data_IF_957780654731
#
_entry.id   IF_957780654731
#
_cell.length_a   1.000
_cell.length_b   1.000
_cell.length_c   1.000
_cell.angle_alpha   90.00
_cell.angle_beta   90.00
_cell.angle_gamma   90.00
#
_symmetry.space_group_name_H-M   'P 1'
#
loop_
_entity.id
_entity.type
_entity.pdbx_description
1 polymer ?
#
# COMPACT_ATOMS: atom_id res chain seq x y z
N UNK A 1 -8.07 21.39 13.51
CA UNK A 1 -7.44 20.24 13.68
C UNK A 1 -8.86 19.36 14.35
N UNK A 2 -9.48 19.82 15.38
CA UNK A 2 -10.78 19.14 15.83
C UNK A 2 -11.87 18.91 14.48
N UNK A 3 -11.84 19.60 14.43
CA UNK A 3 -13.43 19.56 13.26
C UNK A 3 -13.01 17.84 11.84
N UNK A 4 -12.12 17.41 11.94
CA UNK A 4 -12.08 16.02 11.56
C UNK A 4 -11.86 14.65 12.62
N UNK A 5 -12.49 14.93 13.60
CA UNK A 5 -12.45 14.13 14.51
C UNK A 5 -14.19 13.76 14.62
N UNK A 6 -15.11 14.59 14.58
CA UNK A 6 -16.46 14.55 15.09
C UNK A 6 -16.85 13.59 13.35
N UNK A 7 -16.17 14.38 11.87
CA UNK A 7 -16.43 14.20 11.02
C UNK A 7 -15.98 12.48 10.12
N UNK A 8 -15.37 12.05 11.03
CA UNK A 8 -14.28 10.63 10.90
C UNK A 8 -14.65 9.53 10.60
N UNK A 9 -16.30 9.44 10.75
CA UNK A 9 -17.14 8.22 10.41
C UNK A 9 -17.95 8.68 9.26
N UNK A 10 -18.10 10.23 9.41
CA UNK A 10 -18.51 10.81 7.78
C UNK A 10 -17.76 10.09 6.66
N UNK A 11 -16.25 10.84 6.65
CA UNK A 11 -15.39 10.30 5.68
C UNK A 11 -15.44 9.18 5.54
N UNK A 12 -15.06 8.26 6.31
CA UNK A 12 -15.01 6.58 6.32
C UNK A 12 -15.86 6.07 5.74
N UNK A 13 -17.49 6.77 5.71
CA UNK A 13 -18.74 6.26 4.81
C UNK A 13 -18.77 6.30 3.99
N UNK A 14 -17.95 7.71 3.15
CA UNK A 14 -18.08 7.98 1.95
C UNK A 14 -17.01 7.30 1.21
N UNK A 15 -16.38 6.62 1.37
CA UNK A 15 -15.36 5.54 1.19
C UNK A 15 -15.52 4.52 0.21
N UNK A 16 -16.57 3.87 0.83
CA UNK A 16 -17.40 2.27 0.20
C UNK A 16 -18.39 2.40 0.24
N UNK A 17 -18.93 2.16 -0.70
CA UNK A 17 -20.88 2.15 -0.73
C UNK A 17 -21.05 1.00 0.08
N UNK A 18 -21.83 0.41 1.29
CA UNK A 18 -22.33 -0.55 1.61
C UNK A 18 -23.48 -1.44 1.00
N UNK A 19 -23.25 -2.89 0.92
CA UNK A 19 -24.46 -3.14 0.64
C UNK A 19 -25.60 -3.09 1.42
N UNK A 20 -27.26 -3.28 0.26
CA UNK A 20 -28.15 -3.02 1.34
C UNK A 20 -28.27 -3.42 2.71
N UNK A 21 -28.50 -2.52 3.82
CA UNK A 21 -28.61 -2.75 5.26
C UNK A 21 -29.47 -3.85 5.61
N UNK A 22 -29.89 -5.11 4.94
CA UNK A 22 -30.37 -6.11 6.17
C UNK A 22 -29.77 -7.38 6.58
N UNK A 23 -28.54 -7.34 5.73
CA UNK A 23 -27.36 -8.45 6.17
C UNK A 23 -25.89 -7.69 6.08
N UNK A 24 -25.14 -8.27 6.71
CA UNK A 24 -23.73 -7.17 7.15
C UNK A 24 -23.09 -7.84 5.40
N UNK A 25 -22.29 -6.96 5.00
CA UNK A 25 -22.34 -6.64 3.61
C UNK A 25 -21.15 -7.48 3.59
N UNK A 26 -20.75 -8.99 2.37
CA UNK A 26 -20.57 -9.72 1.72
C UNK A 26 -19.10 -9.06 1.06
N UNK A 27 -19.54 -8.07 0.54
CA UNK A 27 -18.29 -7.00 -0.39
C UNK A 27 -18.84 -5.81 -0.51
N UNK A 28 -17.37 -5.15 -0.15
CA UNK A 28 -17.65 -3.32 -0.31
C UNK A 28 -16.99 -3.19 -1.51
N UNK A 29 -17.95 -2.10 -2.40
CA UNK A 29 -17.24 -1.94 -3.74
C UNK A 29 -16.88 -0.95 -3.61
N UNK A 30 -15.71 -0.33 -4.28
CA UNK A 30 -14.50 0.75 -4.57
C UNK A 30 -15.11 1.90 -3.81
N UNK A 31 -13.69 2.83 -3.79
CA UNK A 31 -14.32 4.37 -3.16
C UNK A 31 -14.03 5.16 -4.78
N UNK A 32 -15.53 5.90 -4.33
CA UNK A 32 -16.16 6.63 -5.14
C UNK A 32 -15.05 7.74 -5.56
N UNK A 33 -14.20 8.03 -4.86
CA UNK A 33 -13.43 9.50 -4.82
C UNK A 33 -12.25 8.62 -5.72
N UNK A 34 -12.09 7.57 -6.14
CA UNK A 34 -10.58 6.94 -7.09
C UNK A 34 -11.47 6.54 -8.20
N UNK A 35 -12.92 6.72 -8.73
CA UNK A 35 -12.98 5.72 -9.40
C UNK A 35 -13.22 6.60 -10.77
N UNK A 36 -13.05 7.94 -10.73
CA UNK A 36 -12.60 8.81 -11.94
C UNK A 36 -11.45 9.79 -11.46
N UNK A 37 -10.56 9.47 -12.14
CA UNK A 37 -9.21 10.36 -11.92
C UNK A 37 -8.31 10.47 -13.43
N UNK A 38 -7.04 11.69 -13.08
CA UNK A 38 -6.81 11.61 -14.46
C UNK A 38 -5.04 11.55 -14.26
N UNK A 39 -4.38 11.85 -15.53
CA UNK A 39 -3.01 12.18 -14.93
C UNK A 39 -1.91 12.18 -16.77
N UNK A 40 -1.16 12.92 -16.62
CA UNK A 40 -0.15 13.28 -18.00
C UNK A 40 0.10 12.52 -19.20
N UNK A 41 -0.09 10.95 -18.17
CA UNK A 41 0.70 9.69 -19.06
C UNK A 41 -0.87 9.06 -19.38
N UNK A 42 -1.83 8.50 -18.64
CA UNK A 42 -3.37 8.11 -18.95
C UNK A 42 -4.11 8.66 -19.57
N UNK A 43 -4.25 10.25 -19.74
CA UNK A 43 -5.62 11.33 -19.30
C UNK A 43 -6.76 10.86 -18.38
N UNK A 44 -7.83 10.66 -19.06
CA UNK A 44 -8.99 10.33 -18.23
C UNK A 44 -8.44 8.70 -17.56
N UNK A 45 -8.88 8.78 -16.41
CA UNK A 45 -8.74 7.40 -15.96
C UNK A 45 -10.38 6.65 -15.58
N UNK A 46 -10.80 5.58 -15.72
CA UNK A 46 -11.82 4.92 -14.96
C UNK A 46 -11.27 3.41 -14.34
N UNK A 47 -11.60 3.50 -12.96
CA UNK A 47 -11.34 2.98 -12.02
C UNK A 47 -12.51 1.88 -11.32
N UNK A 48 -12.29 1.01 -11.78
CA UNK A 48 -14.00 -0.11 -10.32
C UNK A 48 -13.02 -1.04 -9.52
N UNK A 49 -13.28 -1.19 -8.46
CA UNK A 49 -12.72 -2.40 -8.00
C UNK A 49 -13.43 -2.55 -6.00
N UNK A 50 -13.57 -3.17 -5.42
CA UNK A 50 -13.50 -3.93 -4.16
C UNK A 50 -12.42 -4.85 -3.22
N UNK A 51 -13.55 -4.90 -2.52
CA UNK A 51 -12.75 -6.15 -1.10
C UNK A 51 -14.12 -6.69 -0.70
N UNK A 52 -13.75 -7.91 -0.12
CA UNK A 52 -14.45 -9.21 0.39
C UNK A 52 -14.22 -8.43 2.51
N UNK A 53 -15.10 -8.82 2.84
CA UNK A 53 -15.35 -8.93 4.57
C UNK A 53 -15.12 -10.32 4.67
N UNK A 54 -14.81 -10.48 6.04
CA UNK A 54 -14.69 -11.37 7.09
C UNK A 54 -16.34 -12.45 7.12
N UNK A 55 -17.42 -11.84 6.46
CA UNK A 55 -18.79 -12.29 6.43
C UNK A 55 -19.03 -13.02 5.47
N UNK A 56 -17.91 -13.34 4.39
CA UNK A 56 -17.61 -14.01 3.07
C UNK A 56 -16.40 -15.30 3.68
N UNK A 57 -15.66 -14.80 3.90
CA UNK A 57 -14.70 -16.06 4.56
C UNK A 57 -14.02 -14.71 5.75
N UNK A 58 -13.59 -16.23 6.96
CA UNK A 58 -12.87 -14.91 8.13
C UNK A 58 -12.01 -15.27 8.22
N UNK A 59 -11.46 -15.93 7.47
CA UNK A 59 -9.77 -16.53 7.06
C UNK A 59 -9.33 -15.76 5.38
N UNK A 60 -10.10 -15.67 4.59
CA UNK A 60 -10.08 -15.10 3.32
C UNK A 60 -10.15 -13.91 3.21
N UNK A 61 -9.21 -13.16 2.91
CA UNK A 61 -9.87 -11.93 2.27
C UNK A 61 -9.00 -11.38 1.02
N UNK A 62 -9.97 -10.54 -0.09
CA UNK A 62 -9.68 -10.33 -1.22
C UNK A 62 -10.03 -9.19 -1.34
N UNK A 63 -9.23 -8.34 -1.89
CA UNK A 63 -9.32 -6.78 -2.75
C UNK A 63 -8.53 -6.99 -4.14
N UNK A 64 -9.32 -6.00 -5.21
CA UNK A 64 -8.53 -5.81 -6.51
C UNK A 64 -9.31 -4.51 -6.73
N UNK A 65 -8.83 -4.25 -7.77
CA UNK A 65 -9.36 -3.06 -9.08
C UNK A 65 -8.76 -3.51 -10.38
N UNK A 66 -9.58 -2.98 -11.24
CA UNK A 66 -9.11 -2.52 -12.50
C UNK A 66 -9.27 -1.19 -13.00
N UNK A 67 -8.48 -0.52 -13.93
CA UNK A 67 -7.98 0.90 -14.10
C UNK A 67 -8.09 0.58 -15.51
N UNK A 68 -8.63 1.63 -16.37
CA UNK A 68 -8.19 2.04 -17.93
C UNK A 68 -7.93 3.04 -17.97
N UNK A 69 -6.68 3.73 -18.51
CA UNK A 69 -6.69 5.30 -19.17
C UNK A 69 -6.73 5.51 -20.87
N UNK A 70 -7.77 6.33 -21.00
CA UNK A 70 -8.04 6.60 -22.18
C UNK A 70 -6.57 7.19 -23.31
N UNK A 71 -6.27 7.59 -22.89
CA UNK A 71 -4.77 8.09 -23.30
C UNK A 71 -3.69 6.80 -23.44
N UNK A 72 -3.53 6.75 -22.79
CA UNK A 72 -2.12 4.93 -23.34
C UNK A 72 -3.15 3.85 -23.50
N UNK A 73 -4.67 3.39 -23.91
CA UNK A 73 -5.31 2.81 -23.96
C UNK A 73 -4.65 1.31 -23.47
N UNK A 74 -4.33 1.46 -21.86
CA UNK A 74 -4.11 0.16 -21.28
C UNK A 74 -4.98 0.00 -19.85
N UNK A 75 -4.84 -0.98 -19.67
CA UNK A 75 -5.68 -2.12 -18.49
C UNK A 75 -4.89 -2.22 -17.55
N UNK A 76 -5.18 -1.46 -16.50
CA UNK A 76 -4.28 -1.89 -15.39
C UNK A 76 -5.12 -2.21 -13.97
N UNK A 77 -3.95 -2.25 -12.80
CA UNK A 77 -4.60 -3.16 -11.75
C UNK A 77 -3.90 -3.68 -10.44
N UNK A 78 -5.22 -3.88 -9.69
CA UNK A 78 -4.40 -4.59 -8.64
C UNK A 78 -5.29 -5.67 -7.89
N UNK A 79 -3.95 -7.12 -7.45
CA UNK A 79 -5.27 -7.92 -7.08
C UNK A 79 -4.71 -8.36 -5.79
N UNK A 80 -4.79 -8.33 -4.55
CA UNK A 80 -4.26 -8.87 -3.35
C UNK A 80 -5.20 -9.76 -2.81
N UNK A 81 -5.04 -10.87 -2.18
CA UNK A 81 -4.96 -12.13 -1.78
C UNK A 81 -4.34 -12.07 0.27
N UNK A 82 -4.89 -12.15 0.87
CA UNK A 82 -5.05 -12.41 2.41
C UNK A 82 -5.52 -13.77 2.81
N UNK A 83 -4.67 -14.60 3.27
CA UNK A 83 -5.11 -15.25 4.38
C UNK A 83 -4.77 -14.72 5.80
N UNK A 84 -5.51 -15.02 6.87
CA UNK A 84 -5.27 -15.07 8.12
C UNK A 84 -5.18 -16.24 8.91
N UNK A 85 -4.42 -16.67 9.67
CA UNK A 85 -4.28 -17.59 10.36
C UNK A 85 -5.30 -18.07 11.72
N UNK A 86 -5.89 -16.51 12.15
CA UNK A 86 -6.53 -16.35 13.17
C UNK A 86 -8.00 -15.78 12.25
N UNK A 87 -9.13 -16.25 12.85
CA UNK A 87 -10.72 -16.12 12.60
C UNK A 87 -10.49 -14.56 13.06
N UNK A 88 -11.08 -13.98 12.02
CA UNK A 88 -11.28 -12.56 12.15
C UNK A 88 -13.35 -11.72 12.29
N UNK A 89 -13.50 -11.36 13.15
CA UNK A 89 -14.87 -10.90 12.95
C UNK A 89 -15.25 -9.78 12.17
N UNK A 90 -14.31 -9.15 11.58
CA UNK A 90 -15.11 -7.60 10.71
C UNK A 90 -13.81 -7.91 9.46
N UNK A 91 -12.52 -7.17 9.87
CA UNK A 91 -11.38 -7.06 8.91
C UNK A 91 -10.22 -7.56 9.26
N UNK A 92 -9.34 -7.84 8.09
CA UNK A 92 -8.10 -9.15 8.12
C UNK A 92 -7.34 -8.31 8.85
N UNK A 93 -7.15 -6.71 8.99
CA UNK A 93 -6.30 -5.99 10.06
C UNK A 93 -6.53 -6.39 11.56
N UNK A 94 -7.57 -7.21 12.18
CA UNK A 94 -7.88 -7.37 13.62
C UNK A 94 -6.50 -7.40 14.20
N UNK A 95 -6.59 -7.38 15.21
CA UNK A 95 -5.46 -8.05 16.39
C UNK A 95 -5.95 -9.50 16.37
N UNK A 96 -4.86 -10.19 16.79
CA UNK A 96 -3.39 -10.46 16.13
C UNK A 96 -3.16 -10.60 15.41
N UNK A 97 -2.15 -9.87 14.01
CA UNK A 97 -2.09 -10.36 12.84
C UNK A 97 -1.46 -10.94 12.57
N UNK A 98 -1.60 -12.42 12.30
CA UNK A 98 -0.51 -13.29 11.44
C UNK A 98 -1.77 -14.10 10.43
N UNK A 99 -0.85 -13.85 9.42
CA UNK A 99 -1.47 -13.66 7.84
C UNK A 99 0.04 -13.93 7.24
N UNK A 100 -0.65 -14.41 5.81
CA UNK A 100 0.37 -14.60 4.46
C UNK A 100 -0.34 -13.49 3.60
N UNK A 101 0.07 -12.80 2.79
CA UNK A 101 -0.86 -12.03 1.76
C UNK A 101 0.39 -11.90 0.41
N UNK A 102 -0.20 -12.37 -0.42
CA UNK A 102 -0.20 -12.22 -2.07
C UNK A 102 -0.76 -11.01 -2.45
N UNK A 103 -0.19 -10.53 -3.10
CA UNK A 103 -0.31 -8.80 -3.87
C UNK A 103 0.23 -9.22 -5.18
N UNK A 104 -0.80 -8.63 -6.41
CA UNK A 104 0.26 -8.50 -7.62
C UNK A 104 -0.46 -6.87 -7.81
N UNK A 105 0.68 -6.22 -8.54
CA UNK A 105 -0.02 -4.75 -9.30
C UNK A 105 0.63 -4.44 -10.35
N UNK A 106 0.01 -4.08 -11.37
CA UNK A 106 0.16 -3.52 -12.61
C UNK A 106 -0.42 -2.25 -12.63
N UNK A 107 0.12 -1.22 -12.22
CA UNK A 107 0.12 0.01 -12.44
C UNK A 107 0.92 1.34 -12.89
N UNK A 108 0.44 2.81 -13.25
CA UNK A 108 1.38 3.59 -13.23
C UNK A 108 1.93 3.82 -11.74
N UNK A 109 3.14 4.48 -11.47
CA UNK A 109 3.61 5.49 -10.37
C UNK A 109 4.27 6.69 -11.06
N UNK A 110 4.43 7.54 -9.61
CA UNK A 110 4.47 8.82 -10.00
C UNK A 110 6.14 8.67 -9.03
N UNK A 111 7.08 8.92 -9.26
CA UNK A 111 8.22 9.23 -8.91
C UNK A 111 8.24 10.23 -8.22
N UNK A 112 9.24 9.79 -6.90
CA UNK A 112 9.40 11.15 -5.89
C UNK A 112 8.18 11.66 -5.03
N UNK A 113 6.92 11.04 -5.33
CA UNK A 113 6.04 10.92 -4.35
C UNK A 113 5.29 9.93 -3.92
N UNK A 114 5.54 10.39 -2.51
CA UNK A 114 4.58 9.34 -1.14
C UNK A 114 3.38 9.46 -0.92
N UNK A 115 2.38 8.65 -1.00
CA UNK A 115 0.67 9.08 -0.20
C UNK A 115 0.91 8.24 0.41
N UNK A 116 1.10 9.24 2.10
CA UNK A 116 1.04 8.49 3.24
C UNK A 116 -1.00 8.28 3.36
N UNK A 117 -2.05 9.07 2.99
CA UNK A 117 -3.21 8.73 3.38
C UNK A 117 -3.96 9.20 2.53
N UNK A 118 -3.93 9.02 1.30
CA UNK A 118 -4.51 9.52 0.04
C UNK A 118 -4.11 8.34 -1.41
N UNK A 119 -5.13 8.09 -1.79
CA UNK A 119 -4.65 7.40 -3.23
C UNK A 119 -3.72 8.53 -4.29
N UNK A 120 -3.01 7.99 -5.18
CA UNK A 120 -2.86 8.61 -6.25
C UNK A 120 -3.84 9.07 -7.13
N UNK A 121 -4.76 7.94 -7.35
CA UNK A 121 -6.03 8.17 -8.48
C UNK A 121 -7.60 8.97 -7.41
N UNK A 122 -6.82 10.17 -6.58
CA UNK A 122 -7.75 10.87 -5.77
C UNK A 122 -8.15 12.16 -6.84
N UNK A 123 -9.35 11.93 -6.98
CA UNK A 123 -10.39 13.62 -8.27
C UNK A 123 -9.82 14.52 -7.34
N UNK A 124 -9.45 14.90 -6.63
CA UNK A 124 -8.98 16.17 -6.28
C UNK A 124 -7.56 16.15 -6.74
N UNK A 125 -6.75 14.98 -6.51
CA UNK A 125 -4.75 15.28 -7.18
C UNK A 125 -4.81 15.59 -8.71
N UNK A 126 -6.30 15.05 -9.54
CA UNK A 126 -6.18 14.99 -11.09
C UNK A 126 -6.58 16.79 -11.21
N UNK A 127 -7.13 17.53 -10.32
CA UNK A 127 -7.19 19.10 -10.33
C UNK A 127 -6.05 19.76 -10.25
N UNK A 128 -5.29 19.01 -9.75
CA UNK A 128 -3.86 20.07 -9.77
C UNK A 128 -3.79 20.50 -11.05
N UNK A 129 -3.01 21.94 -10.95
CA UNK A 129 -1.96 22.84 -11.82
C UNK A 129 -1.05 22.16 -12.38
N UNK A 130 -0.37 21.06 -11.36
CA UNK A 130 1.15 21.37 -11.83
C UNK A 130 1.29 20.07 -12.86
N UNK A 131 2.07 19.66 -13.65
CA UNK A 131 2.27 18.68 -14.63
C UNK A 131 2.81 17.95 -14.07
N UNK A 132 2.85 16.59 -13.58
CA UNK A 132 3.48 15.31 -13.37
C UNK A 132 4.29 14.66 -14.27
N UNK A 133 5.12 14.88 -14.53
CA UNK A 133 6.19 14.61 -15.84
C UNK A 133 6.99 13.33 -15.29
N UNK A 134 6.86 12.92 -14.16
CA UNK A 134 7.40 11.82 -13.43
C UNK A 134 6.47 10.21 -12.87
N UNK A 135 6.07 10.12 -14.42
CA UNK A 135 5.69 9.08 -14.55
C UNK A 135 5.85 8.18 -15.12
N UNK A 136 5.57 6.28 -14.49
CA UNK A 136 5.97 5.37 -14.97
C UNK A 136 5.33 4.57 -14.77
N UNK A 137 5.26 2.99 -16.02
CA UNK A 137 4.77 1.78 -15.22
C UNK A 137 5.57 0.76 -14.42
N UNK A 138 4.93 0.14 -13.45
CA UNK A 138 5.17 -0.38 -12.54
C UNK A 138 4.32 -1.71 -12.72
N UNK A 139 5.37 -2.75 -12.47
CA UNK A 139 4.47 -4.11 -12.21
C UNK A 139 5.51 -4.59 -10.61
N UNK A 140 4.41 -4.99 -9.88
CA UNK A 140 4.87 -5.56 -8.54
C UNK A 140 4.58 -6.45 -8.36
N UNK A 141 4.91 -7.88 -7.68
CA UNK A 141 4.53 -9.17 -6.91
C UNK A 141 5.15 -9.04 -5.45
N UNK A 142 4.26 -8.85 -4.77
CA UNK A 142 4.92 -9.18 -2.83
C UNK A 142 4.11 -10.35 -2.53
N UNK A 143 4.77 -11.00 -1.55
CA UNK A 143 4.10 -11.93 -0.96
C UNK A 143 4.94 -11.39 0.20
N UNK A 144 3.99 -11.18 1.33
CA UNK A 144 4.53 -10.93 2.53
C UNK A 144 3.78 -11.57 3.75
N UNK A 145 4.84 -12.10 5.06
CA UNK A 145 4.52 -12.95 5.97
C UNK A 145 4.70 -12.08 6.91
N UNK A 146 3.35 -11.83 7.72
CA UNK A 146 2.83 -11.04 9.36
C UNK A 146 2.74 -11.90 10.01
N UNK A 147 3.37 -11.43 11.44
CA UNK A 147 3.33 -12.67 12.67
C UNK A 147 3.27 -11.00 13.67
N UNK A 148 2.02 -10.81 14.57
CA UNK A 148 1.89 -9.67 15.62
C UNK A 148 2.21 -10.73 16.83
N UNK A 149 2.73 -10.54 17.65
CA UNK A 149 2.52 -11.29 19.55
C UNK A 149 2.19 -10.41 20.71
N UNK A 150 1.39 -10.42 21.49
CA UNK A 150 1.00 -9.92 22.23
C UNK A 150 1.69 -9.28 23.24
N UNK A 151 3.64 -9.90 23.10
CA UNK A 151 4.29 -8.83 24.18
C UNK A 151 4.45 -7.33 23.53
N UNK A 152 3.84 -7.10 22.46
CA UNK A 152 4.31 -6.39 21.03
C UNK A 152 5.59 -6.30 20.33
N UNK A 153 5.99 -7.69 20.29
CA UNK A 153 6.62 -7.93 19.43
C UNK A 153 6.23 -7.99 18.07
N UNK A 154 6.53 -7.80 16.71
CA UNK A 154 6.10 -8.07 15.59
C UNK A 154 7.42 -8.46 14.19
N UNK A 155 7.03 -9.38 13.66
CA UNK A 155 8.05 -9.94 12.53
C UNK A 155 7.05 -9.83 11.52
N UNK A 156 7.97 -9.23 10.05
CA UNK A 156 7.26 -8.94 8.96
C UNK A 156 8.48 -9.65 7.94
N UNK A 157 8.02 -10.19 6.74
CA UNK A 157 8.75 -10.75 5.71
C UNK A 157 8.79 -10.76 4.59
N UNK A 158 9.11 -9.74 3.57
CA UNK A 158 8.16 -9.67 2.41
C UNK A 158 9.39 -10.00 1.13
N UNK A 159 8.71 -10.60 0.17
CA UNK A 159 9.10 -10.85 -1.05
C UNK A 159 9.07 -9.80 -2.03
N UNK A 160 9.73 -9.45 -2.73
CA UNK A 160 8.90 -8.14 -3.67
C UNK A 160 9.29 -8.52 -4.98
N UNK A 161 8.86 -8.60 -5.90
CA UNK A 161 9.42 -8.43 -7.57
C UNK A 161 8.84 -7.38 -8.09
N UNK A 162 9.90 -6.14 -8.18
CA UNK A 162 9.54 -4.53 -9.11
C UNK A 162 9.78 -4.98 -10.42
N UNK A 163 9.14 -4.77 -11.11
CA UNK A 163 9.52 -4.36 -12.57
C UNK A 163 9.21 -2.73 -12.96
N UNK A 164 10.20 -1.85 -13.44
CA UNK A 164 9.73 -0.58 -13.56
C UNK A 164 10.11 -0.52 -15.44
N UNK A 165 8.78 0.16 -16.05
CA UNK A 165 8.89 0.17 -16.99
C UNK A 165 9.34 1.75 -17.02
N UNK A 166 9.85 1.87 -18.48
CA UNK A 166 9.84 3.44 -18.99
C UNK A 166 8.92 3.70 -19.46
N UNK A 167 8.55 5.40 -19.84
CA UNK A 167 7.85 5.59 -20.42
C UNK A 167 8.09 7.27 -20.97
N UNK A 168 7.51 7.45 -21.94
CA UNK A 168 7.93 8.38 -22.94
C UNK A 168 7.88 9.99 -22.03
N UNK A 169 7.34 10.37 -21.21
CA UNK A 169 7.88 11.13 -19.96
C UNK A 169 8.99 10.69 -19.15
N UNK A 170 9.59 9.57 -18.64
CA UNK A 170 10.97 9.19 -18.06
C UNK A 170 11.27 7.71 -18.82
N UNK A 171 12.58 8.28 -20.06
CA UNK A 171 13.47 7.11 -20.15
C UNK A 171 14.56 7.31 -19.58
N UNK A 172 14.72 5.80 -19.21
CA UNK A 172 15.57 5.04 -18.59
C UNK A 172 17.12 4.94 -19.36
N UNK A 173 18.07 5.20 -18.62
CA UNK A 173 19.72 5.51 -19.46
C UNK A 173 19.97 4.96 -18.44
N UNK A 174 20.94 4.11 -18.96
CA UNK A 174 21.95 3.15 -17.94
C UNK A 174 23.25 3.95 -18.41
N UNK A 175 24.08 4.19 -17.17
CA UNK A 175 25.32 5.22 -17.16
C UNK A 175 26.50 3.91 -17.48
N UNK A 176 26.13 3.77 -18.28
CA UNK A 176 27.50 3.01 -19.16
C UNK A 176 28.06 4.10 -20.12
N UNK A 177 29.53 3.69 -20.69
CA UNK A 177 30.28 4.72 -21.82
C UNK A 177 29.37 5.11 -22.67
N UNK A 178 28.49 4.65 -23.17
CA UNK A 178 27.19 4.60 -24.88
C UNK A 178 26.03 5.12 -24.46
N UNK A 179 25.48 5.78 -22.83
CA UNK A 179 24.79 6.17 -22.52
C UNK A 179 23.05 5.44 -23.19
N UNK A 180 23.04 4.04 -22.79
CA UNK A 180 22.08 3.21 -23.53
C UNK A 180 21.02 3.06 -22.99
N UNK A 181 19.75 3.50 -23.57
CA UNK A 181 18.57 3.60 -23.31
C UNK A 181 18.36 1.63 -22.91
N UNK A 182 17.63 2.24 -21.55
CA UNK A 182 16.72 0.64 -21.40
C UNK A 182 15.47 1.11 -20.94
N UNK A 183 14.52 -0.09 -21.63
CA UNK A 183 13.10 -0.63 -21.59
C UNK A 183 12.96 -0.85 -19.68
N UNK A 184 13.13 -1.24 -19.03
CA UNK A 184 12.69 -1.48 -18.19
C UNK A 184 14.22 -1.67 -17.04
N UNK A 185 13.73 -1.76 -15.94
CA UNK A 185 14.43 -2.40 -14.34
C UNK A 185 13.87 -2.68 -13.75
N UNK A 186 14.50 -4.17 -13.12
CA UNK A 186 13.93 -5.06 -12.49
C UNK A 186 14.42 -5.34 -11.28
N UNK A 187 13.97 -5.60 -10.07
CA UNK A 187 14.55 -5.49 -8.68
C UNK A 187 14.03 -6.76 -8.22
N UNK A 188 14.94 -7.42 -7.36
CA UNK A 188 14.34 -9.01 -6.44
C UNK A 188 14.78 -8.70 -5.23
N UNK A 189 13.70 -8.31 -4.45
CA UNK A 189 14.07 -7.69 -3.15
C UNK A 189 13.35 -8.70 -1.66
N UNK A 190 14.33 -8.67 -0.46
CA UNK A 190 13.62 -9.44 0.10
C UNK A 190 14.14 -8.31 1.69
N UNK A 191 12.92 -8.04 2.57
CA UNK A 191 12.65 -7.36 3.03
C UNK A 191 11.87 -8.30 4.52
N UNK A 192 13.01 -7.81 5.58
CA UNK A 192 13.01 -8.35 7.16
C UNK A 192 12.49 -6.91 7.84
N UNK A 193 11.05 -7.12 8.18
CA UNK A 193 10.99 -5.69 9.29
C UNK A 193 10.13 -6.22 10.95
N UNK A 194 11.83 -5.82 12.04
CA UNK A 194 10.95 -6.19 13.35
C UNK A 194 10.50 -4.98 14.35
N UNK A 195 9.52 -5.09 14.54
CA UNK A 195 9.45 -4.18 15.50
C UNK A 195 8.79 -4.47 16.98
N UNK A 196 8.90 -3.69 17.65
CA UNK A 196 8.75 -4.02 18.99
C UNK A 196 8.08 -2.60 20.02
N UNK A 197 6.74 -2.75 19.88
CA UNK A 197 6.03 -1.79 20.67
C UNK A 197 5.50 -2.57 22.04
N UNK A 198 6.16 -2.72 23.30
CA UNK A 198 5.48 -2.66 24.47
C UNK A 198 4.06 -1.90 25.26
N UNK A 199 3.48 -2.03 25.47
CA UNK A 199 2.30 -2.00 26.02
C UNK A 199 1.60 -0.52 25.17
N UNK A 200 1.42 -0.50 23.68
CA UNK A 200 1.14 0.07 22.76
C UNK A 200 -0.67 -0.62 22.60
N UNK A 201 -1.40 0.31 22.38
CA UNK A 201 -3.02 0.69 22.69
C UNK A 201 -3.10 1.25 21.39
N UNK A 202 -4.23 0.32 20.65
CA UNK A 202 -4.88 0.97 19.47
C UNK A 202 -6.01 0.97 19.70
N UNK A 203 -6.62 2.23 18.53
CA UNK A 203 -8.01 2.02 18.23
C UNK A 203 -7.96 1.59 16.95
N UNK A 204 -8.93 0.95 16.87
CA UNK A 204 -9.32 0.11 15.38
C UNK A 204 -11.07 0.54 15.15
N UNK A 205 -10.52 1.45 13.75
CA UNK A 205 -11.61 1.51 13.02
C UNK A 205 -11.67 0.50 12.15
N UNK A 206 -12.85 0.58 11.30
CA UNK A 206 -13.08 -0.60 10.09
C UNK A 206 -12.04 -0.45 9.03
N UNK A 207 -11.13 0.52 8.92
CA UNK A 207 -10.22 0.69 7.97
C UNK A 207 -8.68 0.64 8.11
N UNK A 208 -8.17 1.19 9.26
CA UNK A 208 -7.28 1.18 9.74
C UNK A 208 -7.29 0.71 11.75
N UNK A 209 -5.75 0.84 11.83
CA UNK A 209 -5.79 0.63 13.21
C UNK A 209 -4.38 1.51 13.38
N UNK A 210 -4.67 2.50 14.52
CA UNK A 210 -4.05 3.78 14.97
C UNK A 210 -3.32 3.52 16.21
N UNK A 211 -2.16 3.92 16.49
CA UNK A 211 -1.58 3.92 18.35
C UNK A 211 -2.13 4.82 18.96
N UNK A 212 -2.29 4.85 19.61
CA UNK A 212 -3.37 5.89 20.79
C UNK A 212 -1.89 6.29 21.76
N UNK A 213 -1.36 5.28 22.69
CA UNK A 213 -0.76 5.73 23.22
C UNK A 213 1.00 5.51 22.72
N UNK A 214 1.86 6.55 22.82
CA UNK A 214 3.04 6.30 22.39
C UNK A 214 4.04 6.40 23.79
N UNK A 215 3.28 5.58 25.29
CA UNK A 215 4.17 6.13 26.69
C UNK A 215 5.70 5.21 26.72
N UNK A 216 5.67 4.18 25.84
CA UNK A 216 6.74 3.35 25.63
C UNK A 216 7.26 3.88 24.16
N UNK A 217 8.93 3.40 24.39
CA UNK A 217 8.93 3.64 23.09
C UNK A 217 9.19 2.59 21.90
N UNK A 218 9.22 3.07 20.78
CA UNK A 218 8.48 2.12 19.05
C UNK A 218 10.04 1.96 18.84
N UNK A 219 10.54 0.53 18.85
CA UNK A 219 11.78 0.01 18.35
C UNK A 219 11.39 -0.46 16.65
N UNK A 220 11.90 0.09 15.84
CA UNK A 220 11.86 -1.03 14.45
C UNK A 220 12.81 -0.82 13.38
N UNK A 221 13.24 -2.31 13.59
CA UNK A 221 14.53 -2.55 12.25
C UNK A 221 13.58 -2.42 10.78
N UNK A 222 14.26 -2.14 10.04
CA UNK A 222 13.80 -2.98 8.67
C UNK A 222 14.83 -3.40 7.64
N UNK A 223 15.48 -4.49 7.46
CA UNK A 223 16.84 -4.77 6.64
C UNK A 223 16.15 -5.23 5.43
N UNK A 224 16.67 -4.72 4.23
CA UNK A 224 16.02 -5.07 3.01
C UNK A 224 17.46 -5.45 2.11
N UNK A 225 17.39 -6.42 1.42
CA UNK A 225 18.64 -6.90 0.55
C UNK A 225 17.74 -7.16 -0.86
N UNK A 226 18.47 -7.06 -1.86
CA UNK A 226 18.46 -7.44 -3.22
C UNK A 226 19.47 -8.28 -3.63
N UNK A 227 19.52 -9.27 -4.74
CA UNK A 227 20.04 -9.90 -5.25
C UNK A 227 20.40 -9.94 -6.68
N UNK A 228 21.63 -9.37 -7.50
CA UNK A 228 21.34 -9.28 -9.09
C UNK A 228 21.44 -10.89 -9.15
N UNK A 229 20.68 -11.06 -10.20
CA UNK A 229 20.36 -12.55 -11.13
C UNK A 229 19.60 -13.65 -10.31
N UNK A 230 19.12 -13.36 -8.96
CA UNK A 230 18.03 -13.99 -8.55
C UNK A 230 16.61 -13.49 -8.89
N UNK A 231 15.78 -14.61 -9.48
CA UNK A 231 14.32 -14.06 -10.24
C UNK A 231 14.30 -12.89 -11.22
N UNK A 232 15.43 -12.23 -11.85
CA UNK A 232 15.27 -11.24 -12.55
C UNK A 232 15.71 -10.34 -12.10
N UNK A 233 16.26 -10.32 -11.02
CA UNK A 233 16.81 -8.46 -10.73
C UNK A 233 18.28 -8.49 -11.23
N UNK A 234 18.30 -7.00 -11.66
CA UNK A 234 19.27 -6.28 -12.06
C UNK A 234 20.49 -5.84 -11.52
N UNK A 235 20.07 -5.40 -9.90
CA UNK A 235 20.83 -4.91 -8.97
C UNK A 235 21.32 -5.72 -7.83
N UNK A 236 22.12 -5.23 -7.09
CA UNK A 236 22.14 -5.64 -5.69
C UNK A 236 22.85 -4.84 -4.66
N UNK A 237 22.19 -4.54 -3.34
CA UNK A 237 22.43 -3.64 -2.90
C UNK A 237 21.63 -4.40 -1.22
N UNK A 238 22.29 -3.73 -0.14
CA UNK A 238 21.56 -3.90 1.07
C UNK A 238 21.51 -2.31 1.91
N UNK A 239 20.01 -2.28 2.21
CA UNK A 239 19.36 -1.44 2.88
C UNK A 239 18.84 -1.46 4.40
N UNK A 240 19.39 -0.84 5.44
CA UNK A 240 18.81 -0.80 6.24
C UNK A 240 18.08 0.26 6.94
N UNK A 241 17.37 0.54 7.55
CA UNK A 241 16.64 1.68 8.39
C UNK A 241 16.15 1.05 9.76
N UNK A 242 16.19 1.93 10.76
CA UNK A 242 16.42 1.47 12.11
C UNK A 242 16.02 2.90 12.76
N UNK A 243 14.38 2.77 13.35
CA UNK A 243 13.67 3.88 13.41
C UNK A 243 13.26 3.34 15.76
N UNK A 244 13.59 4.77 16.08
CA UNK A 244 13.03 4.56 17.39
C UNK A 244 12.65 6.00 17.88
N UNK A 245 11.18 5.75 17.57
CA UNK A 245 10.20 6.48 18.62
C UNK A 245 9.76 6.48 19.86
N UNK A 246 10.57 7.71 20.52
CA UNK A 246 10.26 7.92 22.29
C UNK A 246 8.75 8.91 21.88
N UNK A 247 8.25 8.85 23.39
CA UNK A 247 7.34 9.82 24.17
C UNK A 247 7.50 11.04 23.46
N UNK A 248 7.36 12.10 23.32
CA UNK A 248 7.44 13.32 23.31
C UNK A 248 7.48 13.85 25.07
N UNK A 249 9.20 14.59 25.24
CA UNK A 249 9.62 15.05 26.23
C UNK A 249 8.47 16.02 27.04
N UNK A 250 8.20 15.79 28.33
CA UNK A 250 7.15 17.19 28.74
C UNK A 250 7.66 18.37 28.54
N UNK A 251 8.59 18.57 28.17
CA UNK A 251 9.10 20.42 27.21
C UNK A 251 8.75 20.24 26.14
N UNK A 252 8.24 19.91 25.74
CA UNK A 252 7.80 19.83 24.09
C UNK A 252 5.99 19.75 23.81
N UNK A 253 5.47 19.93 24.83
CA UNK A 253 4.24 20.39 25.58
C UNK A 253 4.04 21.50 26.16
#
# INVERSE_FOLDING_TARGET
ICACLVGSEMCIRDRYIPAPKEKEPLFYIGMMNTTISGNTLEGVRLRAGGMTTAWLNPHLFGRGYMAYGFRDHRVKGLAELEYSFHKKKEYANEFPIHSLKLRYLSDVNQYGQHYLYTSQDNVFLALKRQKDDRIGYQRKAELTYTNEFHSGFSVQMTTRLRKDESSHLIPFVKQDDRNTYVKSISTSELELKLRYAPNEKFFQTQWNRFPVSLDAPVFSLTHTMAAKGVLGGDYTYHYTDCLLYTSPSPRDM
#
